data_IF_005571017023
#
_entry.id   IF_005571017023
#
_cell.length_a   1.000
_cell.length_b   1.000
_cell.length_c   1.000
_cell.angle_alpha   90.00
_cell.angle_beta   90.00
_cell.angle_gamma   90.00
#
_symmetry.space_group_name_H-M   'P 1'
#
loop_
_entity.id
_entity.type
_entity.pdbx_description
1 polymer ?
#
# COMPACT_ATOMS: atom_id res chain seq x y z
N UNK A 1 -11.63 8.25 -5.18
CA UNK A 1 -11.74 7.40 -5.96
C UNK A 1 -12.85 8.12 -6.95
N UNK A 2 -11.88 8.79 -8.82
CA UNK A 2 -12.55 9.88 -9.62
C UNK A 2 -13.27 9.10 -10.40
N UNK A 3 -12.87 7.86 -10.35
CA UNK A 3 -13.23 6.61 -11.76
C UNK A 3 -13.47 5.43 -11.33
N UNK A 4 -14.03 4.03 -11.65
CA UNK A 4 -14.17 3.41 -11.29
C UNK A 4 -13.19 2.38 -11.45
N UNK A 5 -12.61 1.79 -10.31
CA UNK A 5 -11.29 0.85 -10.80
C UNK A 5 -11.01 0.01 -10.35
N UNK A 6 -10.78 -1.25 -10.27
CA UNK A 6 -10.07 -2.36 -9.51
C UNK A 6 -8.75 -2.69 -9.09
N UNK A 7 -7.65 -1.62 -9.60
CA UNK A 7 -6.58 -1.69 -9.86
C UNK A 7 -6.17 -0.54 -9.46
N UNK A 8 -5.38 -0.32 -7.93
CA UNK A 8 -4.84 1.08 -7.61
C UNK A 8 -3.37 0.73 -7.33
N UNK A 9 -2.28 1.56 -8.12
CA UNK A 9 -1.06 1.67 -8.14
C UNK A 9 -0.39 2.69 -7.47
N UNK A 10 0.72 2.47 -6.69
CA UNK A 10 1.29 2.97 -5.72
C UNK A 10 2.96 3.11 -5.58
N UNK A 11 3.24 3.97 -5.08
CA UNK A 11 4.51 4.31 -4.39
C UNK A 11 4.84 3.34 -3.34
N UNK A 12 5.99 2.22 -3.61
CA UNK A 12 6.09 1.38 -2.55
C UNK A 12 7.67 1.00 -2.62
N UNK A 13 8.61 1.17 -1.71
CA UNK A 13 9.82 0.81 -1.97
C UNK A 13 10.64 0.11 -0.32
N UNK A 14 11.16 -0.69 -0.49
CA UNK A 14 11.62 -1.52 0.77
C UNK A 14 10.79 -1.79 2.25
N UNK A 15 9.44 -1.87 1.39
CA UNK A 15 8.58 -2.73 2.67
C UNK A 15 7.77 -3.64 2.26
N UNK A 16 7.86 -4.88 2.87
CA UNK A 16 7.20 -5.99 2.00
C UNK A 16 5.37 -6.29 2.70
N UNK A 17 4.53 -6.39 2.17
CA UNK A 17 2.94 -6.04 2.37
C UNK A 17 2.85 -6.97 2.54
N UNK A 18 2.17 -7.73 3.50
CA UNK A 18 1.33 -8.82 4.46
C UNK A 18 -0.06 -9.08 3.85
N UNK A 19 -0.43 -7.62 3.79
CA UNK A 19 -2.31 -7.47 3.41
C UNK A 19 -2.74 -6.53 3.75
N UNK A 20 -3.75 -6.12 2.93
CA UNK A 20 -3.99 -5.07 2.15
C UNK A 20 -5.89 -4.84 2.21
N UNK A 21 -6.69 -4.07 2.72
CA UNK A 21 -8.11 -4.42 2.40
C UNK A 21 -8.45 -2.72 2.57
N UNK A 22 -9.56 -2.53 1.45
CA UNK A 22 -10.17 -1.52 1.14
C UNK A 22 -11.41 -1.32 1.75
N UNK A 23 -12.05 -0.36 2.35
CA UNK A 23 -13.35 -0.40 3.33
C UNK A 23 -13.51 1.20 2.88
N UNK A 24 -14.64 1.50 2.61
CA UNK A 24 -15.73 2.38 2.48
C UNK A 24 -16.89 3.14 3.80
N UNK A 25 -17.46 4.26 3.65
CA UNK A 25 -18.42 4.31 4.53
C UNK A 25 -19.87 3.30 5.02
N UNK A 26 -20.16 3.08 3.34
CA UNK A 26 -21.32 2.29 3.24
C UNK A 26 -21.00 0.96 4.05
N UNK A 27 -19.80 0.60 4.77
CA UNK A 27 -19.61 -0.90 5.04
C UNK A 27 -19.32 -1.90 4.34
N UNK A 28 -18.35 -1.32 2.90
CA UNK A 28 -17.74 -2.44 2.04
C UNK A 28 -16.61 -3.06 2.89
N UNK A 29 -16.16 -3.92 2.48
CA UNK A 29 -14.92 -4.22 2.78
C UNK A 29 -14.41 -5.23 1.86
N UNK A 30 -12.96 -5.21 1.08
CA UNK A 30 -12.53 -5.66 -0.29
C UNK A 30 -10.78 -6.10 0.16
N UNK A 31 -11.21 -7.25 0.27
CA UNK A 31 -9.36 -7.50 0.12
C UNK A 31 -8.84 -7.42 -1.52
N UNK A 32 -7.75 -6.67 -1.03
CA UNK A 32 -6.63 -7.56 -2.46
C UNK A 32 -6.82 -9.04 -3.04
N UNK A 33 -6.86 -9.03 -4.03
CA UNK A 33 -6.81 -10.48 -4.73
C UNK A 33 -5.13 -10.82 -4.70
N UNK A 34 -4.67 -9.75 -5.54
CA UNK A 34 -2.89 -9.72 -5.74
C UNK A 34 -2.04 -8.51 -5.73
N UNK A 35 -1.71 -8.98 -5.10
CA UNK A 35 -0.10 -7.53 -4.47
C UNK A 35 1.22 -7.81 -5.94
N UNK A 36 1.35 -7.24 -6.25
CA UNK A 36 2.98 -6.89 -7.01
C UNK A 36 3.62 -6.37 -7.03
N UNK A 37 4.96 -5.93 -7.06
CA UNK A 37 5.94 -4.89 -6.56
C UNK A 37 6.54 -4.81 -8.04
N UNK A 38 6.83 -3.95 -8.35
CA UNK A 38 8.17 -3.41 -9.46
C UNK A 38 8.69 -2.51 -8.87
N UNK A 39 10.17 -3.77 -8.50
CA UNK A 39 11.32 -2.89 -8.20
C UNK A 39 12.16 -1.80 -8.82
N UNK A 40 12.24 -2.04 -10.30
CA UNK A 40 12.58 -0.75 -11.59
C UNK A 40 11.52 0.54 -11.26
N UNK A 41 10.11 0.51 -10.68
CA UNK A 41 9.49 1.94 -10.99
C UNK A 41 9.10 2.45 -9.52
N UNK A 42 9.66 1.61 -8.04
CA UNK A 42 9.41 1.73 -6.94
C UNK A 42 7.97 2.03 -6.64
N UNK A 43 7.15 0.82 -7.13
CA UNK A 43 5.53 0.65 -7.31
C UNK A 43 5.31 -0.42 -6.99
N UNK A 44 3.49 -0.58 -6.04
CA UNK A 44 2.92 -1.63 -6.28
C UNK A 44 1.59 -1.43 -6.05
N UNK A 45 1.69 -3.01 -7.32
CA UNK A 45 -0.08 -2.68 -7.96
C UNK A 45 -1.10 -3.69 -7.06
N UNK A 46 -1.88 -3.22 -6.52
CA UNK A 46 -2.90 -3.97 -5.86
C UNK A 46 -4.02 -3.91 -6.65
N UNK A 47 -4.52 -4.93 -7.23
CA UNK A 47 -5.82 -5.67 -7.51
C UNK A 47 -7.06 -6.25 -6.57
N UNK A 48 -8.00 -5.75 -7.09
CA UNK A 48 -9.27 -5.91 -6.25
C UNK A 48 -10.34 -7.17 -7.03
N UNK A 49 -10.82 -7.69 -5.97
CA UNK A 49 -11.79 -8.96 -7.27
C UNK A 49 -13.01 -7.82 -7.80
N UNK A 50 -13.18 -6.34 -7.62
CA UNK A 50 -14.29 -5.93 -7.84
C UNK A 50 -13.69 -4.56 -8.01
N UNK A 51 -14.43 -3.84 -8.94
CA UNK A 51 -14.53 -2.56 -9.27
C UNK A 51 -14.90 -1.57 -7.84
N UNK A 52 -13.75 -1.00 -7.20
CA UNK A 52 -14.15 0.26 -6.14
C UNK A 52 -15.43 1.54 -6.50
N UNK A 53 -16.13 1.86 -5.43
CA UNK A 53 -17.13 2.33 -5.82
C UNK A 53 -16.51 4.14 -6.04
N UNK A 54 -16.56 5.01 -6.91
CA UNK A 54 -16.75 6.04 -6.96
C UNK A 54 -16.74 7.15 -5.49
N UNK A 55 -16.00 7.83 -5.52
CA UNK A 55 -16.27 8.66 -4.16
C UNK A 55 -15.33 9.12 -3.16
N UNK A 56 -15.10 9.79 -2.72
CA UNK A 56 -14.37 10.41 -1.53
C UNK A 56 -13.92 9.37 -0.15
N UNK A 57 -14.97 8.39 -0.11
CA UNK A 57 -14.44 7.97 1.40
C UNK A 57 -14.37 6.25 1.19
N UNK A 58 -13.04 6.39 0.50
CA UNK A 58 -12.46 4.94 0.29
C UNK A 58 -11.15 4.85 1.15
N UNK A 59 -10.78 4.13 1.98
CA UNK A 59 -9.66 3.68 2.88
C UNK A 59 -8.72 2.86 2.25
N UNK A 60 -8.06 2.56 2.10
CA UNK A 60 -6.84 1.55 2.34
C UNK A 60 -5.89 1.18 3.60
N UNK A 61 -6.23 -0.07 3.84
CA UNK A 61 -5.21 -0.38 4.98
C UNK A 61 -4.27 -1.18 4.65
N UNK A 62 -3.31 -1.26 5.40
CA UNK A 62 -1.83 -2.48 4.94
C UNK A 62 -1.56 -2.74 6.17
N UNK A 63 -1.04 -3.78 6.41
CA UNK A 63 -0.40 -4.31 6.96
C UNK A 63 1.03 -4.34 6.20
N UNK A 64 1.92 -3.95 6.76
CA UNK A 64 3.30 -4.45 6.05
C UNK A 64 4.96 -4.17 7.59
N UNK A 65 5.60 -5.11 7.16
CA UNK A 65 6.97 -4.23 7.58
C UNK A 65 8.30 -4.07 6.68
N UNK A 66 8.98 -3.57 7.79
CA UNK A 66 10.28 -3.01 6.85
C UNK A 66 11.62 -3.25 7.82
N UNK A 67 12.48 -3.16 7.17
CA UNK A 67 14.02 -3.01 7.74
C UNK A 67 14.50 -1.51 8.05
N UNK A 68 14.61 -1.44 9.52
CA UNK A 68 15.36 -0.27 9.85
C UNK A 68 17.04 -0.60 9.18
N UNK A 69 17.39 0.46 8.38
CA UNK A 69 18.35 0.14 7.64
C UNK A 69 19.33 1.72 8.16
N UNK A 70 21.13 1.15 7.54
CA UNK A 70 22.17 1.85 8.12
C UNK A 70 21.97 3.19 6.42
N UNK A 71 21.02 3.24 5.20
CA UNK A 71 21.84 3.87 4.26
C UNK A 71 21.44 5.04 4.36
N UNK A 72 20.98 5.91 5.55
CA UNK A 72 20.20 7.37 5.04
C UNK A 72 19.46 7.71 4.77
N UNK A 73 18.60 6.77 4.30
CA UNK A 73 17.46 6.65 3.35
C UNK A 73 16.02 6.35 3.82
N UNK A 74 14.95 6.48 3.69
CA UNK A 74 13.84 6.24 4.60
C UNK A 74 13.52 6.34 5.82
N UNK A 75 12.92 5.32 6.53
CA UNK A 75 13.03 4.90 7.89
C UNK A 75 14.32 4.38 8.55
N UNK A 76 15.26 4.66 9.20
CA UNK A 76 16.27 3.98 9.56
C UNK A 76 17.18 4.82 10.66
N UNK A 77 17.81 4.03 11.71
CA UNK A 77 18.31 4.18 13.11
C UNK A 77 19.71 5.15 12.57
N UNK A 78 19.27 6.36 13.84
CA UNK A 78 20.77 7.04 14.06
C UNK A 78 21.17 6.91 15.26
N UNK A 79 22.34 6.59 15.81
CA UNK A 79 23.67 6.20 16.76
C UNK A 79 24.41 7.94 17.35
N UNK A 80 23.85 8.32 18.52
CA UNK A 80 24.74 9.14 19.19
C UNK A 80 25.74 8.21 20.29
N UNK A 81 26.84 8.95 19.84
CA UNK A 81 28.04 8.75 21.22
C UNK A 81 28.54 9.63 22.11
N UNK A 82 27.85 10.13 23.36
CA UNK A 82 28.25 11.37 23.80
C UNK A 82 29.50 11.79 24.20
#
# INVERSE_FOLDING_TARGET
VIDATEIIVLNCLAIAISKVFYKNNNGLSLKTEKIEFCADEETVTLTFPQKLPVGKDGRLYFEFISEINDKLTGFYRSRYSG
#
